data_IF_647019723198
#
_entry.id   IF_647019723198
#
_cell.length_a   1.000
_cell.length_b   1.000
_cell.length_c   1.000
_cell.angle_alpha   90.00
_cell.angle_beta   90.00
_cell.angle_gamma   90.00
#
_symmetry.space_group_name_H-M   'P 1'
#
loop_
_entity.id
_entity.type
_entity.pdbx_description
1 polymer ?
#
# COMPACT_ATOMS: atom_id res chain seq x y z
N UNK A 1 53.07 6.46 -15.40
CA UNK A 1 51.78 7.15 -15.39
C UNK A 1 51.89 8.03 -16.26
N UNK A 2 50.50 8.17 -16.90
CA UNK A 2 49.96 9.18 -17.81
C UNK A 2 48.80 10.21 -17.07
N UNK A 3 49.19 11.33 -16.64
CA UNK A 3 48.25 11.91 -16.11
C UNK A 3 47.71 12.93 -17.23
N UNK A 4 46.42 13.19 -18.07
CA UNK A 4 45.99 14.10 -18.73
C UNK A 4 44.86 14.91 -18.08
N UNK A 5 44.49 16.39 -18.12
CA UNK A 5 43.95 17.26 -17.90
C UNK A 5 43.36 17.68 -19.16
N UNK A 6 42.20 17.71 -19.01
CA UNK A 6 41.12 18.62 -19.72
C UNK A 6 39.97 19.27 -19.20
N UNK A 7 39.66 20.14 -20.45
CA UNK A 7 38.27 21.41 -19.78
C UNK A 7 37.31 20.75 -21.32
N UNK A 8 36.31 20.80 -21.11
CA UNK A 8 35.33 20.41 -22.01
C UNK A 8 34.32 21.19 -22.04
N UNK A 9 34.00 21.51 -23.17
CA UNK A 9 32.53 22.64 -23.23
C UNK A 9 32.01 22.44 -24.72
N UNK A 10 30.91 21.68 -24.48
CA UNK A 10 30.17 20.86 -25.70
C UNK A 10 29.19 20.61 -25.47
N UNK A 11 28.06 20.34 -26.44
CA UNK A 11 27.18 19.24 -26.44
C UNK A 11 27.65 18.13 -26.70
N UNK A 12 27.03 17.37 -25.47
CA UNK A 12 26.77 15.94 -25.45
C UNK A 12 25.91 14.92 -25.99
N UNK A 13 26.29 13.79 -26.78
CA UNK A 13 25.09 13.10 -27.38
C UNK A 13 24.49 12.15 -26.07
N UNK A 14 23.66 11.82 -25.45
CA UNK A 14 23.02 10.65 -24.68
C UNK A 14 23.95 9.03 -25.51
N UNK A 15 23.61 8.92 -26.62
CA UNK A 15 24.57 7.86 -26.96
C UNK A 15 25.94 7.79 -26.69
N UNK A 16 26.65 8.66 -26.38
CA UNK A 16 27.94 8.55 -26.19
C UNK A 16 28.30 8.60 -24.50
N UNK A 17 27.37 9.14 -23.74
CA UNK A 17 27.13 9.10 -22.22
C UNK A 17 26.64 7.70 -22.26
N UNK A 18 25.74 6.75 -23.15
CA UNK A 18 25.49 5.35 -22.43
C UNK A 18 26.95 4.50 -23.34
N UNK A 19 27.36 4.46 -23.66
CA UNK A 19 29.06 4.01 -23.40
C UNK A 19 29.60 4.02 -22.66
N UNK A 20 29.89 5.58 -22.09
CA UNK A 20 30.48 5.75 -20.71
C UNK A 20 30.28 4.91 -19.94
N UNK A 21 28.97 5.01 -19.46
CA UNK A 21 28.66 4.37 -18.48
C UNK A 21 28.07 2.39 -18.49
N UNK A 22 28.18 2.36 -19.45
CA UNK A 22 27.95 1.41 -20.10
C UNK A 22 26.42 0.66 -19.33
N UNK A 23 25.77 1.35 -19.35
CA UNK A 23 24.24 1.58 -19.51
C UNK A 23 23.68 2.59 -20.36
N UNK A 24 22.50 1.76 -21.04
CA UNK A 24 21.49 2.52 -22.04
C UNK A 24 20.70 3.36 -21.08
N UNK A 25 20.96 4.71 -21.58
CA UNK A 25 20.27 5.80 -21.44
C UNK A 25 19.66 6.85 -21.91
N UNK A 26 19.83 6.37 -23.49
CA UNK A 26 18.94 6.99 -24.68
C UNK A 26 17.27 7.38 -24.67
N UNK A 27 16.67 6.06 -23.96
CA UNK A 27 15.43 6.36 -23.51
C UNK A 27 14.89 7.32 -22.53
N UNK A 28 16.13 7.72 -21.40
CA UNK A 28 15.41 7.86 -20.40
C UNK A 28 15.76 9.79 -20.26
N UNK A 29 16.97 9.92 -21.22
CA UNK A 29 17.69 11.57 -21.04
C UNK A 29 17.79 12.29 -22.77
N UNK A 30 17.41 13.19 -23.11
CA UNK A 30 17.59 14.04 -24.52
C UNK A 30 18.64 13.10 -25.20
N UNK A 31 18.25 13.54 -26.10
CA UNK A 31 19.52 13.30 -27.08
C UNK A 31 21.03 14.36 -26.93
N UNK A 32 20.59 15.26 -26.80
CA UNK A 32 21.60 16.45 -26.87
C UNK A 32 21.92 17.12 -25.46
N UNK A 33 23.25 17.13 -24.95
CA UNK A 33 22.95 17.74 -23.42
C UNK A 33 24.03 18.84 -23.48
N UNK A 34 23.82 19.49 -23.08
CA UNK A 34 24.68 20.83 -23.05
C UNK A 34 25.34 20.85 -21.42
N UNK A 35 27.04 20.65 -21.46
CA UNK A 35 27.38 20.36 -20.49
C UNK A 35 28.97 21.10 -20.82
N UNK A 36 29.34 21.66 -19.30
CA UNK A 36 30.82 21.66 -18.99
C UNK A 36 31.91 21.27 -18.32
N UNK A 37 32.92 20.58 -18.53
CA UNK A 37 33.43 19.25 -17.88
C UNK A 37 34.70 19.66 -17.15
N UNK A 38 35.20 19.39 -16.24
CA UNK A 38 36.97 19.53 -16.27
C UNK A 38 37.24 17.88 -15.38
N UNK A 39 37.73 17.83 -16.38
CA UNK A 39 38.47 16.33 -15.92
C UNK A 39 39.59 15.75 -15.51
N UNK A 40 40.15 14.72 -15.00
CA UNK A 40 41.55 14.08 -14.62
C UNK A 40 41.51 12.44 -15.24
N UNK A 41 42.16 12.26 -16.08
CA UNK A 41 42.51 11.08 -16.55
C UNK A 41 43.41 10.67 -16.59
N UNK A 42 43.84 9.39 -15.41
CA UNK A 42 45.39 9.35 -14.94
C UNK A 42 45.24 7.60 -16.06
N UNK A 43 46.27 7.15 -16.60
CA UNK A 43 46.53 5.70 -16.94
C UNK A 43 47.80 5.53 -17.14
N UNK A 44 48.02 4.08 -16.17
CA UNK A 44 49.14 3.44 -16.03
C UNK A 44 49.34 2.29 -17.01
N UNK A 45 50.50 2.11 -17.80
CA UNK A 45 50.77 1.15 -18.86
C UNK A 45 51.97 0.41 -18.85
N UNK A 46 51.58 -0.78 -19.03
CA UNK A 46 52.63 -2.02 -19.05
C UNK A 46 53.50 -1.96 -19.97
N UNK A 47 54.93 -2.40 -20.35
CA UNK A 47 56.55 -2.16 -20.73
C UNK A 47 55.96 -2.60 -22.09
N UNK A 48 54.69 -3.50 -22.11
CA UNK A 48 54.25 -3.73 -23.54
C UNK A 48 52.85 -2.47 -23.89
N UNK A 49 52.76 -1.38 -23.77
CA UNK A 49 51.91 -0.32 -23.77
C UNK A 49 50.13 -1.06 -23.62
N UNK A 50 50.20 -1.60 -22.55
CA UNK A 50 48.42 -2.82 -22.38
C UNK A 50 48.45 -1.63 -21.05
N UNK A 51 47.21 -0.99 -21.07
CA UNK A 51 46.61 -0.03 -19.72
C UNK A 51 46.62 -1.33 -18.74
N UNK A 52 47.47 -1.29 -17.94
CA UNK A 52 47.30 -1.81 -16.31
C UNK A 52 46.12 -1.71 -15.21
N UNK A 53 45.93 -0.10 -15.33
CA UNK A 53 45.01 0.72 -14.43
C UNK A 53 44.96 2.03 -15.37
N UNK A 54 43.36 2.20 -14.49
CA UNK A 54 42.99 3.96 -15.30
C UNK A 54 42.34 4.01 -14.18
N UNK A 55 42.09 5.56 -13.76
CA UNK A 55 41.06 6.27 -13.01
C UNK A 55 40.22 7.59 -14.23
N UNK A 56 39.32 8.00 -14.20
CA UNK A 56 38.56 9.18 -14.27
C UNK A 56 37.96 10.10 -13.21
N UNK A 57 38.34 11.23 -13.21
CA UNK A 57 37.52 11.83 -12.38
C UNK A 57 37.13 13.25 -13.13
N UNK A 58 35.66 13.62 -13.15
CA UNK A 58 35.12 14.88 -14.25
C UNK A 58 33.81 15.46 -12.91
N UNK A 59 34.31 17.03 -12.80
CA UNK A 59 33.15 17.15 -12.86
C UNK A 59 32.42 18.33 -13.94
N UNK A 60 31.45 18.14 -13.61
CA UNK A 60 30.54 18.51 -15.15
C UNK A 60 29.60 19.17 -13.89
N UNK A 61 29.33 20.45 -14.73
CA UNK A 61 28.03 21.65 -14.76
C UNK A 61 27.13 21.03 -16.09
N UNK A 62 25.70 21.34 -16.24
CA UNK A 62 24.54 21.71 -16.73
C UNK A 62 23.80 22.28 -16.22
N UNK A 63 22.92 23.28 -17.66
CA UNK A 63 22.06 23.91 -17.13
C UNK A 63 20.79 23.07 -17.00
N UNK A 64 20.40 22.24 -18.25
CA UNK A 64 19.12 21.37 -17.95
C UNK A 64 19.00 19.57 -18.76
N UNK A 65 18.69 19.13 -17.80
CA UNK A 65 18.55 17.80 -18.22
C UNK A 65 17.25 16.87 -18.50
N UNK A 66 16.59 16.70 -19.57
CA UNK A 66 15.14 16.07 -19.57
C UNK A 66 15.40 15.22 -19.16
N UNK A 67 14.98 13.79 -17.87
CA UNK A 67 14.56 12.98 -17.65
C UNK A 67 13.07 12.31 -17.84
N UNK A 68 13.16 11.14 -19.08
CA UNK A 68 11.39 10.86 -19.54
C UNK A 68 11.93 9.51 -18.61
N UNK A 69 10.24 9.06 -17.93
CA UNK A 69 10.47 8.10 -16.79
C UNK A 69 9.23 7.68 -17.31
N UNK A 70 9.17 6.73 -18.26
CA UNK A 70 7.87 5.55 -19.09
C UNK A 70 7.33 4.56 -17.42
N UNK A 71 7.63 5.81 -15.99
CA UNK A 71 7.19 4.69 -14.86
C UNK A 71 5.08 5.15 -14.78
N UNK A 72 4.37 3.75 -15.26
CA UNK A 72 2.95 4.07 -14.93
C UNK A 72 3.05 3.81 -13.53
N UNK A 73 3.97 3.48 -12.32
CA UNK A 73 3.42 3.25 -11.05
C UNK A 73 3.98 4.44 -10.42
N UNK A 74 4.61 5.07 -10.69
CA UNK A 74 4.63 6.70 -10.25
C UNK A 74 3.52 7.07 -10.04
N UNK A 75 2.54 6.88 -11.50
CA UNK A 75 1.38 7.84 -10.98
C UNK A 75 0.38 7.43 -10.34
N UNK A 76 0.60 6.02 -9.89
CA UNK A 76 -0.58 5.78 -8.66
C UNK A 76 0.14 6.64 -7.56
N UNK A 77 0.96 6.97 -6.95
CA UNK A 77 1.64 7.62 -6.20
C UNK A 77 1.88 8.96 -6.14
N UNK A 78 2.16 9.85 -6.90
CA UNK A 78 2.41 11.08 -6.95
C UNK A 78 1.03 11.62 -8.68
N UNK A 79 0.12 11.79 -7.98
CA UNK A 79 -1.10 12.94 -8.53
C UNK A 79 -0.10 14.05 -9.61
N UNK A 80 -0.88 13.75 -10.92
CA UNK A 80 -0.16 14.62 -11.80
C UNK A 80 0.93 14.88 -12.39
N UNK A 81 1.68 13.62 -12.01
CA UNK A 81 2.55 13.38 -12.99
C UNK A 81 3.11 12.77 -14.03
N UNK A 82 3.66 13.95 -14.76
CA UNK A 82 3.82 13.96 -16.24
C UNK A 82 5.00 13.14 -17.61
N UNK A 83 5.70 11.87 -15.95
CA UNK A 83 6.59 11.30 -16.92
C UNK A 83 7.67 11.77 -17.28
N UNK A 84 7.85 12.97 -16.62
CA UNK A 84 9.41 14.02 -16.96
C UNK A 84 9.63 14.41 -15.39
N UNK A 85 10.94 14.55 -15.68
CA UNK A 85 11.40 15.33 -14.37
C UNK A 85 12.66 16.09 -15.34
N UNK A 86 12.67 17.35 -15.14
CA UNK A 86 13.59 18.30 -15.48
C UNK A 86 14.80 18.93 -14.28
N UNK A 87 15.54 18.45 -14.56
CA UNK A 87 16.85 18.49 -13.81
C UNK A 87 17.73 20.07 -14.66
N UNK A 88 17.88 20.99 -13.63
CA UNK A 88 18.14 22.63 -13.82
C UNK A 88 19.31 23.14 -12.74
N UNK A 89 20.01 23.69 -13.63
CA UNK A 89 21.56 24.35 -12.81
C UNK A 89 21.98 23.38 -11.87
N UNK A 90 22.75 22.02 -12.83
CA UNK A 90 23.14 21.19 -11.36
C UNK A 90 24.69 21.03 -11.65
N UNK A 91 25.39 20.38 -10.21
CA UNK A 91 26.42 19.55 -10.40
C UNK A 91 26.81 18.00 -10.50
N UNK A 92 27.19 17.58 -11.36
CA UNK A 92 27.49 16.09 -11.17
C UNK A 92 29.26 15.90 -11.47
N UNK A 93 29.61 15.14 -10.39
CA UNK A 93 30.53 14.49 -9.81
C UNK A 93 30.95 12.83 -10.18
N UNK A 94 31.84 12.71 -11.03
CA UNK A 94 31.92 11.32 -11.38
C UNK A 94 33.15 10.83 -11.62
N UNK A 95 33.47 9.76 -10.81
CA UNK A 95 34.75 8.88 -10.53
C UNK A 95 34.35 7.28 -10.96
N UNK A 96 35.70 7.07 -11.61
CA UNK A 96 35.41 5.53 -12.49
C UNK A 96 36.48 5.29 -12.26
N UNK A 97 37.17 3.88 -12.17
CA UNK A 97 38.38 3.36 -12.46
C UNK A 97 38.18 1.69 -12.93
N UNK A 98 39.53 0.96 -13.28
CA UNK A 98 39.42 -0.35 -13.84
C UNK A 98 38.74 -1.27 -13.14
N UNK A 99 38.64 -1.31 -12.44
CA UNK A 99 38.36 -2.43 -11.26
C UNK A 99 36.36 -1.97 -11.47
N UNK A 100 36.16 -1.35 -12.49
CA UNK A 100 34.42 -0.94 -12.29
C UNK A 100 34.27 -0.33 -11.20
N UNK A 101 34.77 0.27 -10.51
CA UNK A 101 34.27 1.28 -8.94
C UNK A 101 33.75 2.31 -9.79
N UNK A 102 32.24 2.68 -9.63
CA UNK A 102 31.96 4.10 -10.05
C UNK A 102 31.36 4.64 -8.64
N UNK A 103 31.37 5.92 -9.18
CA UNK A 103 31.24 6.37 -7.99
C UNK A 103 30.23 7.87 -8.76
N UNK A 104 29.06 8.33 -8.13
CA UNK A 104 28.41 9.57 -9.05
C UNK A 104 27.60 10.25 -7.83
N UNK A 105 27.76 11.55 -7.89
CA UNK A 105 27.27 12.46 -7.17
C UNK A 105 26.53 13.67 -7.88
N UNK A 106 25.30 13.48 -7.37
CA UNK A 106 24.36 14.68 -8.30
C UNK A 106 23.59 15.74 -7.67
N UNK A 107 24.38 17.11 -7.50
CA UNK A 107 23.49 17.96 -6.69
C UNK A 107 22.60 18.88 -7.70
N UNK A 108 21.38 19.03 -8.14
CA UNK A 108 20.48 19.95 -9.04
C UNK A 108 19.16 20.66 -8.35
N UNK A 109 18.64 21.35 -8.92
CA UNK A 109 17.23 21.56 -8.64
C UNK A 109 16.54 20.41 -9.79
N UNK A 110 15.30 20.21 -9.54
CA UNK A 110 14.49 19.66 -9.95
C UNK A 110 12.93 19.90 -10.18
N UNK A 111 12.56 20.25 -11.61
CA UNK A 111 10.82 20.86 -11.58
C UNK A 111 10.01 19.44 -12.58
N UNK A 112 8.58 18.95 -12.22
CA UNK A 112 7.94 18.34 -13.02
C UNK A 112 7.23 19.15 -14.32
N UNK A 113 7.26 19.89 -14.75
CA UNK A 113 6.55 21.25 -15.55
C UNK A 113 7.04 22.44 -15.05
N UNK A 114 6.35 23.57 -15.93
CA UNK A 114 6.87 24.89 -16.04
C UNK A 114 5.79 25.65 -14.93
N UNK A 115 4.87 24.82 -14.45
CA UNK A 115 4.10 24.90 -13.06
C UNK A 115 4.68 24.89 -11.77
N UNK A 116 5.29 23.89 -11.46
CA UNK A 116 6.12 23.53 -10.41
C UNK A 116 7.65 24.86 -10.31
N UNK A 117 7.55 25.00 -8.37
CA UNK A 117 8.46 25.32 -8.43
C UNK A 117 9.60 24.65 -8.73
N UNK A 118 11.32 24.77 -8.89
CA UNK A 118 12.40 24.33 -8.68
C UNK A 118 12.68 23.33 -6.99
N UNK A 119 12.71 22.18 -6.98
CA UNK A 119 12.91 21.96 -5.52
C UNK A 119 14.46 21.23 -5.94
N UNK A 120 15.24 20.70 -4.52
CA UNK A 120 16.29 20.68 -4.22
C UNK A 120 15.95 18.89 -4.29
N UNK A 121 17.22 18.26 -5.31
CA UNK A 121 17.52 16.58 -5.05
C UNK A 121 18.94 16.54 -4.93
N UNK A 122 19.75 15.74 -4.57
CA UNK A 122 20.84 14.86 -4.27
C UNK A 122 20.74 13.71 -4.30
N UNK A 123 21.50 12.80 -5.37
CA UNK A 123 21.94 11.53 -5.67
C UNK A 123 23.29 10.99 -5.44
N UNK A 124 23.29 10.07 -4.58
CA UNK A 124 24.54 9.79 -4.67
C UNK A 124 24.22 7.89 -5.32
N UNK A 125 25.46 7.26 -5.69
CA UNK A 125 25.50 6.48 -6.43
C UNK A 125 26.75 5.86 -6.38
N UNK A 126 26.96 4.81 -6.08
CA UNK A 126 28.41 4.14 -5.61
C UNK A 126 28.07 2.45 -5.72
N UNK A 127 28.91 2.44 -7.14
CA UNK A 127 29.40 0.56 -7.49
C UNK A 127 30.36 0.21 -7.08
N UNK A 128 30.89 -0.65 -6.36
CA UNK A 128 31.98 -1.49 -5.74
C UNK A 128 31.68 -3.18 -6.14
N UNK A 129 32.33 -4.42 -7.03
CA UNK A 129 32.06 -5.48 -7.59
C UNK A 129 30.84 -5.56 -7.87
N UNK A 130 30.08 -6.34 -6.85
CA UNK A 130 28.28 -6.46 -7.39
C UNK A 130 27.47 -5.41 -6.59
N UNK A 131 27.95 -5.21 -5.74
CA UNK A 131 27.47 -4.12 -4.58
C UNK A 131 27.02 -2.42 -5.39
N UNK A 132 25.88 -2.01 -5.65
CA UNK A 132 25.46 -0.66 -5.62
C UNK A 132 24.68 -0.10 -4.10
N UNK A 133 25.69 0.72 -4.13
CA UNK A 133 24.24 1.81 -3.15
C UNK A 133 23.97 2.95 -3.77
N UNK A 134 22.59 3.60 -3.49
CA UNK A 134 21.82 4.83 -3.88
C UNK A 134 21.66 5.38 -2.79
N UNK A 135 21.80 6.59 -2.81
CA UNK A 135 21.22 7.46 -1.65
C UNK A 135 20.89 8.73 -2.74
N UNK A 136 18.99 8.56 -1.85
CA UNK A 136 18.35 10.06 -2.59
C UNK A 136 18.15 10.71 -1.33
N UNK A 137 18.07 11.67 -1.28
CA UNK A 137 17.56 13.00 -0.45
C UNK A 137 16.86 14.18 -1.61
N UNK A 138 15.41 14.52 -1.14
CA UNK A 138 14.46 14.93 -2.16
C UNK A 138 13.56 15.59 -1.48
N UNK A 139 13.10 17.12 -2.23
CA UNK A 139 11.97 17.96 -1.72
C UNK A 139 10.87 17.85 -2.58
N UNK A 140 9.99 17.10 -1.80
CA UNK A 140 8.78 16.95 -3.00
C UNK A 140 7.56 17.48 -2.42
N UNK A 141 8.19 19.01 -1.71
CA UNK A 141 6.89 20.01 -1.45
C UNK A 141 5.80 20.24 -2.78
N UNK A 142 6.28 20.06 -3.40
CA UNK A 142 5.49 20.88 -4.74
C UNK A 142 4.23 19.16 -5.70
N UNK A 143 4.59 18.69 -5.16
CA UNK A 143 3.96 16.83 -5.19
C UNK A 143 2.71 16.88 -4.06
N UNK A 144 1.81 16.62 -5.26
CA UNK A 144 0.83 15.72 -3.74
C UNK A 144 0.66 14.11 -4.21
N UNK A 145 0.74 13.84 -3.08
CA UNK A 145 1.62 12.00 -2.76
C UNK A 145 0.40 11.64 -2.34
N UNK A 146 -0.17 10.43 -2.61
CA UNK A 146 -1.09 9.44 -2.19
C UNK A 146 -0.58 8.06 -2.30
N UNK A 147 -0.49 7.45 -0.98
CA UNK A 147 -0.35 6.13 -0.97
C UNK A 147 -1.47 5.38 -0.06
N UNK A 148 -1.87 4.85 -1.37
CA UNK A 148 -3.68 4.40 -0.99
C UNK A 148 -3.76 3.22 0.58
N UNK A 149 -2.40 2.24 0.11
CA UNK A 149 -1.65 1.41 1.26
C UNK A 149 -2.13 1.36 2.74
N UNK A 150 -1.93 3.03 3.22
CA UNK A 150 -1.81 3.18 4.77
C UNK A 150 -2.63 4.53 4.16
N UNK A 151 -3.45 5.03 3.42
CA UNK A 151 -4.17 6.23 3.64
C UNK A 151 -3.66 6.99 3.98
N UNK A 152 -2.31 7.90 3.43
CA UNK A 152 -1.19 8.09 3.26
C UNK A 152 -1.77 9.55 2.43
N UNK A 153 -1.87 10.64 3.09
CA UNK A 153 -1.81 11.84 1.70
C UNK A 153 -1.21 13.21 1.75
N UNK A 154 -0.51 13.27 1.16
CA UNK A 154 -0.38 15.23 1.40
C UNK A 154 -0.70 15.95 0.36
N UNK A 155 -1.53 17.17 0.52
CA UNK A 155 -1.49 17.94 -0.62
C UNK A 155 0.18 19.23 -0.97
N UNK A 156 -0.30 18.95 -2.38
CA UNK A 156 0.32 20.38 -3.06
C UNK A 156 0.65 21.58 -1.74
N UNK A 157 2.23 21.98 -2.01
CA UNK A 157 2.86 22.84 -1.36
C UNK A 157 2.69 22.61 0.38
N UNK A 158 2.47 21.74 0.77
CA UNK A 158 2.91 21.34 1.80
C UNK A 158 3.97 20.55 2.12
N UNK A 159 5.18 20.85 2.79
CA UNK A 159 6.81 20.50 3.49
C UNK A 159 6.79 19.12 3.04
N UNK A 160 7.25 18.62 2.60
CA UNK A 160 7.72 16.60 2.42
C UNK A 160 9.24 16.59 1.82
N UNK A 161 9.60 15.92 2.48
CA UNK A 161 11.19 15.50 1.95
C UNK A 161 11.18 13.67 2.19
N UNK A 162 11.69 13.24 1.21
CA UNK A 162 12.38 12.13 1.05
C UNK A 162 13.88 11.90 1.03
N UNK A 163 14.12 10.96 2.01
CA UNK A 163 15.73 10.40 2.18
C UNK A 163 15.39 8.92 2.33
N UNK A 164 16.21 8.04 1.17
CA UNK A 164 16.36 7.08 0.90
C UNK A 164 17.84 6.40 0.29
N UNK A 165 17.73 5.21 1.24
CA UNK A 165 19.13 4.99 1.30
C UNK A 165 18.99 3.40 1.01
N UNK A 166 19.57 2.90 -0.62
CA UNK A 166 19.14 1.49 -1.15
C UNK A 166 20.33 0.74 -1.05
N UNK A 167 20.49 -0.22 -1.04
CA UNK A 167 21.56 -1.04 -1.72
C UNK A 167 20.81 -2.08 -2.71
N UNK A 168 21.59 -3.01 -3.79
CA UNK A 168 21.70 -4.02 -4.60
C UNK A 168 22.10 -4.71 -4.62
N UNK A 169 22.60 -6.14 -3.98
CA UNK A 169 23.60 -6.69 -4.31
C UNK A 169 22.37 -8.20 -5.65
N UNK A 170 23.23 -8.31 -7.02
CA UNK A 170 22.51 -9.04 -7.54
C UNK A 170 21.38 -8.60 -7.52
N UNK A 171 20.19 -9.64 -7.37
CA UNK A 171 18.94 -9.65 -7.46
C UNK A 171 17.77 -9.20 -6.20
N UNK A 172 19.16 -8.62 -5.30
CA UNK A 172 18.50 -8.17 -3.84
C UNK A 172 18.20 -6.76 -3.90
N UNK A 173 17.48 -6.27 -3.62
CA UNK A 173 17.40 -4.80 -3.19
C UNK A 173 16.62 -5.03 -1.37
N UNK A 174 17.32 -3.83 -1.06
CA UNK A 174 17.40 -3.46 0.40
C UNK A 174 16.97 -2.02 0.86
N UNK A 175 16.53 -2.20 0.94
CA UNK A 175 15.94 -0.23 2.07
C UNK A 175 16.12 -0.33 2.97
N UNK A 176 17.45 0.23 3.43
CA UNK A 176 18.29 0.24 4.46
C UNK A 176 17.51 1.28 5.23
N UNK A 177 17.36 2.52 5.09
CA UNK A 177 16.28 3.14 5.50
C UNK A 177 15.71 4.12 4.22
N UNK A 178 14.18 4.70 4.27
CA UNK A 178 13.67 5.02 4.03
C UNK A 178 12.96 6.17 4.74
N UNK A 179 13.15 7.56 4.80
CA UNK A 179 12.08 8.48 5.68
C UNK A 179 11.37 9.70 4.49
N UNK A 180 10.05 9.18 4.46
CA UNK A 180 9.40 10.18 3.86
C UNK A 180 8.72 10.80 4.64
N UNK A 181 8.97 12.34 5.52
CA UNK A 181 8.38 13.25 6.66
C UNK A 181 8.36 14.79 6.13
N UNK A 182 7.31 15.46 7.10
CA UNK A 182 7.52 16.63 7.48
C UNK A 182 6.93 16.39 9.06
N UNK A 183 6.87 17.75 9.52
CA UNK A 183 6.59 18.29 10.95
C UNK A 183 5.47 17.19 11.25
N UNK A 184 4.05 17.00 10.25
CA UNK A 184 3.18 16.46 10.57
C UNK A 184 3.24 14.84 10.71
N UNK A 185 4.05 14.22 9.21
CA UNK A 185 3.56 13.10 8.94
C UNK A 185 5.23 12.33 9.09
N UNK A 186 5.54 11.29 9.29
CA UNK A 186 6.44 10.31 9.20
C UNK A 186 5.92 9.18 8.74
N UNK A 187 6.85 8.43 7.51
CA UNK A 187 6.89 7.05 7.21
C UNK A 187 8.20 6.43 7.00
N UNK A 188 8.74 6.10 8.26
CA UNK A 188 9.96 5.43 8.11
C UNK A 188 9.90 3.74 8.21
N UNK A 189 11.21 3.84 7.16
CA UNK A 189 11.22 1.61 7.07
C UNK A 189 12.77 1.75 6.86
N UNK A 190 13.09 0.50 7.83
CA UNK A 190 14.68 -0.52 7.93
C UNK A 190 14.69 -1.42 7.76
N UNK A 191 15.85 -1.74 6.70
CA UNK A 191 16.23 -3.02 6.60
C UNK A 191 15.34 -3.77 5.64
N UNK A 192 14.26 -2.88 4.93
CA UNK A 192 13.62 -3.91 3.33
C UNK A 192 13.98 -4.61 2.94
N UNK A 193 13.95 -5.64 2.30
CA UNK A 193 14.63 -6.67 1.50
C UNK A 193 13.41 -6.83 0.41
N UNK A 194 13.54 -6.66 -1.14
CA UNK A 194 12.79 -7.85 -1.68
C UNK A 194 13.65 -7.90 -2.99
N UNK A 195 12.84 -8.59 -3.80
CA UNK A 195 13.57 -8.97 -5.23
C UNK A 195 12.33 -8.46 -6.28
N UNK A 196 12.80 -8.84 -7.77
CA UNK A 196 12.63 -8.00 -8.78
C UNK A 196 11.25 -8.37 -8.52
N UNK A 197 9.98 -7.71 -8.90
CA UNK A 197 8.90 -7.84 -8.88
C UNK A 197 7.81 -7.08 -7.23
N UNK A 198 9.04 -6.47 -6.95
CA UNK A 198 8.54 -5.88 -5.74
C UNK A 198 8.06 -7.00 -4.70
N UNK A 199 8.28 -8.42 -4.33
CA UNK A 199 8.10 -9.14 -3.60
C UNK A 199 8.88 -8.82 -2.10
N UNK A 200 8.56 -8.57 -1.07
CA UNK A 200 8.92 -8.47 0.19
C UNK A 200 9.77 -9.77 0.89
N UNK A 201 10.82 -10.03 0.86
CA UNK A 201 11.48 -11.02 1.53
C UNK A 201 11.70 -11.01 3.03
N UNK A 202 12.12 -9.89 3.39
CA UNK A 202 12.13 -9.14 5.30
C UNK A 202 12.03 -7.96 5.37
N UNK A 203 11.73 -7.26 6.33
CA UNK A 203 12.21 -6.07 6.90
C UNK A 203 12.64 -6.40 8.72
N UNK A 204 12.31 -5.27 9.08
CA UNK A 204 12.92 -5.29 10.49
C UNK A 204 11.91 -4.04 11.17
N UNK A 205 11.46 -3.12 10.82
CA UNK A 205 10.99 -1.60 10.72
C UNK A 205 10.44 -1.09 9.84
N UNK A 206 8.90 -0.61 10.12
CA UNK A 206 7.83 -0.59 9.48
C UNK A 206 7.26 0.47 10.16
N UNK A 207 7.32 2.18 10.25
CA UNK A 207 6.80 3.18 10.96
C UNK A 207 5.79 4.04 10.20
N UNK A 208 4.91 4.13 10.51
CA UNK A 208 3.59 5.14 10.17
C UNK A 208 3.06 6.48 10.63
N UNK A 209 3.39 7.40 10.70
CA UNK A 209 2.55 8.48 11.66
C UNK A 209 2.20 9.60 10.41
N UNK A 210 0.68 9.66 10.26
CA UNK A 210 0.46 10.63 9.18
C UNK A 210 -0.95 10.96 10.11
N UNK A 211 -1.14 11.86 8.78
CA UNK A 211 -2.76 12.36 8.90
C UNK A 211 -3.42 11.93 7.32
N UNK A 212 -4.43 10.90 7.33
CA UNK A 212 -5.33 10.48 5.94
C UNK A 212 -5.87 11.48 5.60
N UNK A 213 -6.52 11.51 4.76
CA UNK A 213 -7.41 12.51 4.04
C UNK A 213 -8.72 13.22 4.51
N UNK A 214 -9.39 12.34 6.17
CA UNK A 214 -10.25 12.58 6.87
C UNK A 214 -9.72 13.65 7.75
N UNK A 215 -8.49 14.00 7.78
CA UNK A 215 -7.45 14.56 9.00
C UNK A 215 -8.10 13.27 9.82
N UNK A 216 -7.66 12.02 10.41
CA UNK A 216 -7.23 11.22 11.11
C UNK A 216 -5.80 10.89 11.36
N UNK A 217 -5.84 10.96 12.59
CA UNK A 217 -4.35 10.87 12.95
C UNK A 217 -4.11 8.94 12.79
N UNK A 218 -3.04 8.61 12.06
CA UNK A 218 -2.59 7.21 11.54
C UNK A 218 -1.80 7.03 12.79
N UNK A 219 -1.47 6.26 13.55
CA UNK A 219 -0.01 5.68 14.46
C UNK A 219 0.54 4.49 14.09
N UNK A 220 0.81 3.94 13.42
CA UNK A 220 1.74 2.51 13.38
C UNK A 220 2.77 1.67 13.58
N UNK A 221 3.51 1.16 13.98
CA UNK A 221 4.24 0.54 14.31
C UNK A 221 4.65 -0.59 14.21
N UNK A 222 5.26 -1.30 13.27
CA UNK A 222 5.60 -2.95 12.51
C UNK A 222 7.02 -2.85 12.93
N UNK A 223 6.99 -3.71 13.79
CA UNK A 223 8.65 -4.45 13.72
C UNK A 223 8.71 -6.17 13.99
N UNK A 224 9.26 -6.39 12.74
CA UNK A 224 9.95 -7.87 12.45
C UNK A 224 11.05 -8.30 13.36
N UNK A 225 10.88 -10.36 13.91
CA UNK A 225 12.28 -10.23 14.40
C UNK A 225 11.88 -11.75 13.96
N UNK A 226 12.51 -12.33 13.24
CA UNK A 226 12.73 -13.85 12.50
C UNK A 226 11.71 -13.76 11.95
N UNK A 227 10.00 -15.06 12.72
CA UNK A 227 8.92 -15.40 12.48
C UNK A 227 8.28 -14.63 13.09
N UNK A 228 8.68 -13.58 14.11
CA UNK A 228 7.74 -12.64 14.51
C UNK A 228 7.13 -11.50 14.16
N UNK A 229 6.03 -10.80 13.79
CA UNK A 229 5.62 -9.40 13.69
C UNK A 229 4.96 -9.39 14.74
N UNK A 230 5.77 -7.87 15.12
CA UNK A 230 4.07 -7.24 15.95
C UNK A 230 3.63 -5.52 15.50
N UNK A 231 2.50 -5.88 15.49
CA UNK A 231 1.76 -4.85 15.23
C UNK A 231 1.17 -3.68 15.89
N UNK A 232 1.53 -2.64 16.48
CA UNK A 232 1.43 -1.70 17.49
C UNK A 232 1.00 -0.71 16.93
N UNK A 233 -0.31 0.31 17.34
CA UNK A 233 -0.79 1.68 17.21
C UNK A 233 -1.65 1.95 18.00
N UNK A 234 -1.81 3.40 18.40
CA UNK A 234 -2.67 3.77 19.22
C UNK A 234 -3.41 4.27 18.08
N UNK A 235 -3.48 4.98 17.19
CA UNK A 235 -4.89 4.84 16.77
C UNK A 235 -4.59 4.61 15.20
N UNK A 236 -5.41 3.59 14.34
CA UNK A 236 -5.52 3.33 12.82
C UNK A 236 -7.06 3.29 12.67
N UNK A 237 -7.21 4.44 11.34
CA UNK A 237 -8.41 3.95 10.65
C UNK A 237 -8.43 2.77 9.54
N UNK A 238 -9.38 1.74 9.76
CA UNK A 238 -8.77 0.50 9.53
C UNK A 238 -10.51 0.40 7.86
N UNK A 239 -11.13 1.48 7.85
CA UNK A 239 -12.38 1.76 7.09
C UNK A 239 -12.17 1.10 5.86
N UNK A 240 -11.08 1.89 5.16
CA UNK A 240 -11.12 1.51 4.39
C UNK A 240 -10.53 -0.13 3.75
N UNK A 241 -9.87 -0.76 4.46
CA UNK A 241 -9.16 -1.88 4.48
C UNK A 241 -10.42 -2.90 4.99
N UNK A 242 -11.49 -2.46 5.65
CA UNK A 242 -12.61 -3.43 5.70
C UNK A 242 -13.61 -3.48 4.34
N UNK A 243 -13.34 -2.44 3.58
CA UNK A 243 -14.30 -2.01 2.77
C UNK A 243 -13.71 -2.79 1.18
N UNK A 244 -12.60 -2.69 1.22
CA UNK A 244 -11.72 -3.39 0.26
C UNK A 244 -12.04 -4.62 0.68
N UNK A 245 -11.83 -5.54 1.34
CA UNK A 245 -12.01 -7.19 1.84
C UNK A 245 -13.23 -7.40 2.03
N UNK A 246 -14.35 -6.75 1.92
CA UNK A 246 -15.98 -7.20 1.97
C UNK A 246 -16.32 -6.88 0.42
N UNK A 247 -15.30 -5.71 -0.66
CA UNK A 247 -15.73 -5.62 -1.75
C UNK A 247 -15.35 -6.50 -3.03
N UNK A 248 -13.86 -7.25 -2.22
CA UNK A 248 -12.93 -7.43 -3.36
C UNK A 248 -13.61 -8.99 -4.26
N UNK A 249 -13.73 -8.69 -5.42
CA UNK A 249 -14.11 -10.04 -6.28
C UNK A 249 -13.30 -10.91 -6.55
N UNK A 250 -11.93 -10.09 -6.17
CA UNK A 250 -10.64 -10.99 -6.21
C UNK A 250 -9.99 -11.27 -4.73
N UNK A 251 -9.74 -12.53 -4.68
CA UNK A 251 -9.39 -12.67 -3.28
C UNK A 251 -7.99 -12.02 -3.74
N UNK A 252 -7.66 -10.51 -3.39
CA UNK A 252 -5.72 -10.08 -3.43
C UNK A 252 -5.56 -9.84 -1.54
N UNK A 253 -4.85 -10.91 -1.46
CA UNK A 253 -4.86 -10.78 -0.46
C UNK A 253 -3.31 -10.18 -0.21
N UNK A 254 -3.60 -8.74 0.57
CA UNK A 254 -1.96 -8.40 0.76
C UNK A 254 -1.45 -8.68 1.69
N UNK A 255 -1.39 -9.51 1.77
CA UNK A 255 -0.12 -10.67 2.04
C UNK A 255 0.51 -11.23 0.89
N UNK A 256 0.00 -11.13 -0.47
CA UNK A 256 0.71 -11.35 -1.73
C UNK A 256 1.78 -10.61 -1.94
N UNK A 257 2.16 -9.36 -0.83
CA UNK A 257 3.72 -8.56 -1.71
C UNK A 257 4.80 -9.44 -0.81
N UNK A 258 4.45 -10.06 0.27
CA UNK A 258 5.52 -10.68 0.50
C UNK A 258 5.75 -12.07 -0.31
N UNK A 259 7.42 -12.66 -0.69
CA UNK A 259 7.50 -13.84 -0.51
C UNK A 259 7.52 -15.31 0.18
N UNK A 260 6.57 -15.77 0.02
CA UNK A 260 6.15 -16.79 1.29
C UNK A 260 6.43 -16.72 2.53
N UNK A 261 5.46 -15.68 3.02
CA UNK A 261 5.77 -15.07 4.64
C UNK A 261 4.84 -16.30 5.27
N UNK A 262 6.09 -16.68 6.39
CA UNK A 262 5.58 -17.68 7.68
C UNK A 262 5.84 -16.63 8.80
N UNK A 263 4.76 -15.98 9.24
CA UNK A 263 5.26 -15.98 10.90
C UNK A 263 3.54 -15.52 11.48
N UNK A 264 3.85 -15.66 12.68
CA UNK A 264 3.25 -14.76 14.19
C UNK A 264 3.06 -13.60 14.28
N UNK A 265 1.76 -13.01 13.70
CA UNK A 265 1.60 -11.55 13.67
C UNK A 265 0.93 -11.59 14.94
N UNK A 266 1.76 -10.55 16.22
CA UNK A 266 0.81 -9.95 17.33
C UNK A 266 0.34 -8.65 17.09
N UNK A 267 -0.90 -8.24 17.16
CA UNK A 267 -1.70 -7.38 17.33
C UNK A 267 -1.86 -6.35 18.43
N UNK A 268 -1.55 -4.96 18.58
CA UNK A 268 -2.17 -4.50 19.88
C UNK A 268 -2.67 -3.26 19.55
N UNK A 269 -3.74 -2.80 19.36
CA UNK A 269 -4.35 -0.95 18.46
C UNK A 269 -5.27 -0.71 19.35
N UNK A 270 -5.10 0.88 20.03
CA UNK A 270 -5.71 0.54 20.95
C UNK A 270 -6.94 1.65 20.96
N UNK A 271 -7.05 2.26 20.09
CA UNK A 271 -8.35 2.67 18.99
C UNK A 271 -8.17 2.19 17.74
N UNK A 272 -9.22 1.82 16.40
CA UNK A 272 -9.44 1.64 15.24
C UNK A 272 -10.70 1.79 14.98
N UNK A 273 -10.38 2.50 13.88
CA UNK A 273 -11.86 3.44 13.52
C UNK A 273 -12.23 2.74 12.38
N UNK A 274 -13.85 2.21 12.37
CA UNK A 274 -14.29 1.34 11.66
C UNK A 274 -15.04 2.14 10.31
N UNK A 275 -16.14 3.33 10.94
CA UNK A 275 -16.51 4.23 10.56
C UNK A 275 -16.61 5.57 10.94
N UNK A 276 -17.61 6.36 10.72
CA UNK A 276 -17.35 7.55 11.34
C UNK A 276 -18.47 7.66 13.12
N UNK A 277 -19.05 6.35 13.47
CA UNK A 277 -19.65 6.30 14.68
C UNK A 277 -18.72 5.47 15.34
N UNK A 278 -18.01 4.05 14.71
CA UNK A 278 -18.02 3.14 15.06
C UNK A 278 -16.56 2.75 15.35
N UNK A 279 -16.05 2.77 16.73
CA UNK A 279 -13.94 2.54 17.11
C UNK A 279 -14.14 1.21 17.88
N UNK A 280 -13.08 0.39 17.38
CA UNK A 280 -12.75 -0.48 18.35
C UNK A 280 -11.75 0.22 19.27
N UNK A 281 -12.03 -0.10 20.70
CA UNK A 281 -11.15 0.00 21.22
C UNK A 281 -10.37 -1.36 21.96
N UNK A 282 -9.21 -1.43 21.98
CA UNK A 282 -8.39 -2.35 22.70
C UNK A 282 -8.57 -3.89 21.42
N UNK A 283 -8.25 -3.35 20.32
CA UNK A 283 -7.90 -4.34 19.41
C UNK A 283 -6.83 -5.28 19.52
N UNK A 284 -7.03 -6.46 20.06
CA UNK A 284 -5.81 -7.23 20.67
C UNK A 284 -6.13 -8.74 19.38
N UNK A 285 -4.91 -9.67 19.04
CA UNK A 285 -4.92 -11.05 19.15
C UNK A 285 -3.56 -11.62 18.43
N UNK A 286 -3.56 -12.45 17.69
CA UNK A 286 -2.54 -13.16 17.09
C UNK A 286 -2.83 -13.60 15.79
N UNK A 287 -2.38 -13.47 14.60
CA UNK A 287 -2.68 -14.28 13.52
C UNK A 287 -1.55 -15.21 13.22
N UNK A 288 -1.26 -16.35 12.42
CA UNK A 288 -0.36 -17.29 12.09
C UNK A 288 -0.53 -17.28 10.76
N UNK A 289 -0.14 -17.07 9.80
CA UNK A 289 0.62 -17.14 8.52
C UNK A 289 1.33 -18.45 8.22
N UNK A 290 0.80 -18.59 7.17
CA UNK A 290 1.47 -19.98 6.34
C UNK A 290 1.95 -19.23 5.20
N UNK A 291 2.78 -19.63 4.32
CA UNK A 291 2.46 -19.25 2.58
C UNK A 291 1.80 -18.48 2.12
N UNK A 292 2.07 -16.91 3.13
CA UNK A 292 0.84 -16.26 2.64
C UNK A 292 -0.78 -15.80 2.58
N UNK A 293 -0.94 -17.13 3.64
CA UNK A 293 -2.34 -17.42 3.67
C UNK A 293 -2.54 -16.97 5.57
N UNK A 294 -3.06 -16.69 6.13
CA UNK A 294 -3.86 -16.91 7.53
C UNK A 294 -4.47 -18.28 7.59
N UNK A 295 -3.73 -19.01 8.66
CA UNK A 295 -3.61 -20.22 8.86
C UNK A 295 -4.64 -20.06 10.21
N UNK A 296 -4.59 -19.37 11.28
CA UNK A 296 -4.62 -19.36 11.96
C UNK A 296 -4.84 -17.77 12.51
N UNK A 297 -6.02 -17.30 13.56
CA UNK A 297 -6.62 -15.91 13.93
C UNK A 297 -7.11 -16.07 14.86
N UNK A 298 -6.92 -15.01 16.45
CA UNK A 298 -7.92 -14.76 16.81
C UNK A 298 -7.50 -13.66 17.24
N UNK A 299 -8.52 -12.55 17.44
CA UNK A 299 -8.53 -10.82 17.56
C UNK A 299 -9.94 -10.58 18.05
N UNK A 300 -9.65 -9.91 19.44
CA UNK A 300 -10.85 -9.54 20.20
C UNK A 300 -10.52 -7.70 20.38
N UNK A 301 -11.89 -6.98 20.58
CA UNK A 301 -12.15 -5.82 20.77
C UNK A 301 -13.01 -5.55 21.27
N UNK A 302 -13.23 -4.19 22.00
CA UNK A 302 -14.76 -3.41 22.43
C UNK A 302 -14.93 -2.44 21.70
N UNK A 303 -16.34 -2.18 21.49
CA UNK A 303 -16.78 -0.64 21.32
C UNK A 303 -16.35 0.31 21.29
N UNK A 304 -16.66 1.58 21.46
CA UNK A 304 -16.75 2.56 21.85
C UNK A 304 -17.70 3.14 22.23
N UNK A 305 -18.85 2.36 22.37
CA UNK A 305 -20.14 2.68 22.44
C UNK A 305 -20.82 1.20 23.09
N UNK A 306 -19.60 0.81 23.33
CA UNK A 306 -19.72 -1.14 24.17
C UNK A 306 -19.89 -2.05 23.20
N UNK A 307 -20.41 -3.07 23.97
CA UNK A 307 -20.11 -4.35 23.01
C UNK A 307 -18.97 -4.76 23.01
N UNK A 308 -18.86 -6.20 22.29
CA UNK A 308 -17.52 -6.71 21.86
C UNK A 308 -17.67 -7.17 20.56
N UNK A 309 -16.34 -7.68 19.47
CA UNK A 309 -16.14 -7.80 18.44
C UNK A 309 -15.27 -9.27 18.87
N UNK A 310 -15.52 -10.04 18.46
CA UNK A 310 -14.45 -11.60 18.15
C UNK A 310 -14.37 -12.26 17.30
N UNK A 311 -13.37 -12.26 16.57
CA UNK A 311 -13.03 -12.82 15.09
C UNK A 311 -12.12 -14.50 15.69
N UNK A 312 -12.43 -15.45 15.06
CA UNK A 312 -11.82 -16.70 14.91
C UNK A 312 -11.26 -17.09 13.32
N UNK A 313 -10.12 -17.89 13.32
CA UNK A 313 -10.12 -19.27 12.78
C UNK A 313 -9.12 -20.03 13.02
N UNK A 314 -10.17 -21.17 12.90
CA UNK A 314 -9.18 -22.34 13.60
C UNK A 314 -9.44 -23.29 12.88
N UNK A 315 -8.62 -24.53 13.02
CA UNK A 315 -9.23 -25.69 12.31
C UNK A 315 -9.33 -26.66 13.44
N UNK A 316 -10.89 -26.95 13.17
CA UNK A 316 -11.24 -28.18 14.03
C UNK A 316 -11.69 -28.99 13.32
N UNK A 317 -12.09 -30.19 13.45
CA UNK A 317 -12.11 -31.72 12.53
C UNK A 317 -10.80 -31.53 11.40
N UNK A 318 -9.96 -31.15 11.30
CA UNK A 318 -9.58 -31.17 10.13
C UNK A 318 -9.85 -30.12 8.98
N UNK A 319 -11.10 -29.29 9.47
CA UNK A 319 -11.86 -28.28 8.59
C UNK A 319 -11.13 -26.87 9.44
N UNK A 320 -10.95 -25.86 8.00
CA UNK A 320 -10.82 -24.43 8.35
C UNK A 320 -12.23 -23.47 9.20
N UNK A 321 -12.20 -23.06 10.26
CA UNK A 321 -13.48 -22.53 10.40
C UNK A 321 -13.37 -21.23 11.24
N UNK A 322 -13.66 -20.00 9.99
CA UNK A 322 -14.02 -18.83 10.82
C UNK A 322 -15.19 -18.61 11.41
N UNK A 323 -14.95 -17.73 12.46
CA UNK A 323 -16.31 -17.04 13.14
C UNK A 323 -15.89 -15.44 12.86
N UNK A 324 -17.15 -14.62 13.04
CA UNK A 324 -17.31 -13.72 13.88
C UNK A 324 -18.58 -13.19 14.67
N UNK A 325 -17.89 -12.76 15.87
CA UNK A 325 -19.07 -12.22 16.78
C UNK A 325 -19.37 -10.19 16.17
N UNK A 326 -20.05 -10.14 16.31
CA UNK A 326 -20.39 -8.29 16.70
C UNK A 326 -21.36 -8.20 17.28
N UNK A 327 -21.12 -7.23 18.53
CA UNK A 327 -22.55 -6.87 19.37
C UNK A 327 -23.27 -5.47 18.29
N UNK A 328 -22.49 -4.74 17.27
CA UNK A 328 -22.71 -4.10 16.40
C UNK A 328 -22.44 -4.39 15.36
N UNK A 329 -23.84 -4.75 13.81
CA UNK A 329 -23.84 -5.29 12.52
C UNK A 329 -23.18 -3.84 11.58
N UNK A 330 -23.83 -3.28 12.01
CA UNK A 330 -23.64 -1.96 10.98
C UNK A 330 -22.86 -1.20 10.43
N UNK A 331 -21.10 -1.47 11.57
CA UNK A 331 -20.03 -1.11 10.49
C UNK A 331 -19.47 -1.78 9.46
N UNK A 332 -20.17 -3.50 9.72
CA UNK A 332 -19.59 -4.59 8.67
C UNK A 332 -21.04 -4.31 7.49
N UNK A 333 -22.15 -4.49 7.49
CA UNK A 333 -23.39 -4.52 6.85
C UNK A 333 -23.27 -3.47 5.83
N UNK A 334 -23.39 -2.01 6.41
CA UNK A 334 -23.09 -1.10 4.83
C UNK A 334 -22.23 -0.36 4.27
N UNK A 335 -20.83 -1.24 4.97
CA UNK A 335 -20.00 -0.93 3.40
C UNK A 335 -20.80 -2.25 2.02
N UNK A 336 -21.57 -2.80 2.11
CA UNK A 336 -22.42 -3.59 1.32
C UNK A 336 -23.27 -2.53 1.11
N UNK A 337 -23.09 -2.14 -0.47
CA UNK A 337 -23.90 -0.59 -1.02
C UNK A 337 -24.98 -1.67 -1.82
N UNK A 338 -25.44 -2.56 -1.75
CA UNK A 338 -27.27 -3.07 -1.96
C UNK A 338 -27.85 -3.17 -0.62
N UNK A 339 -27.49 -2.74 0.19
CA UNK A 339 -28.27 -2.98 1.82
C UNK A 339 -28.12 -1.64 1.58
N UNK A 340 -29.19 -0.61 1.52
CA UNK A 340 -28.87 0.98 2.27
C UNK A 340 -30.08 0.94 3.18
N UNK A 341 -29.71 2.34 4.35
CA UNK A 341 -30.50 1.91 5.36
C UNK A 341 -30.65 1.24 6.98
N UNK A 342 -29.12 0.57 6.80
CA UNK A 342 -28.80 -0.69 7.41
C UNK A 342 -28.75 -0.23 9.04
N UNK A 343 -29.54 -0.02 10.01
CA UNK A 343 -29.38 0.44 11.62
C UNK A 343 -29.16 -0.77 12.34
N UNK A 344 -28.49 -0.82 13.39
CA UNK A 344 -28.13 -1.51 14.88
C UNK A 344 -27.34 -2.55 14.41
N UNK A 345 -28.18 -3.66 15.47
CA UNK A 345 -28.16 -5.11 14.91
C UNK A 345 -26.83 -6.02 15.52
N UNK A 346 -27.17 -7.08 15.87
CA UNK A 346 -25.98 -7.98 16.53
C UNK A 346 -25.61 -9.14 15.48
N UNK A 347 -24.37 -9.11 14.91
CA UNK A 347 -24.06 -10.22 14.24
C UNK A 347 -23.30 -11.48 14.56
N UNK A 348 -23.67 -12.48 14.20
CA UNK A 348 -23.29 -13.78 14.29
C UNK A 348 -22.58 -14.63 12.55
N UNK A 349 -21.11 -14.77 12.72
CA UNK A 349 -21.20 -15.27 11.16
C UNK A 349 -20.05 -16.59 11.44
N UNK A 350 -20.59 -17.91 10.85
CA UNK A 350 -19.37 -18.94 10.76
C UNK A 350 -19.72 -19.18 9.57
N UNK A 351 -18.30 -19.61 8.68
CA UNK A 351 -18.06 -20.26 7.37
C UNK A 351 -16.77 -21.34 7.68
N UNK A 352 -17.16 -22.84 6.62
CA UNK A 352 -16.57 -23.91 6.89
C UNK A 352 -15.66 -23.76 5.94
N UNK A 353 -14.29 -24.15 5.98
CA UNK A 353 -13.84 -24.63 4.41
C UNK A 353 -14.26 -25.82 3.93
N UNK A 354 -15.19 -26.58 3.11
CA UNK A 354 -15.15 -27.51 2.63
C UNK A 354 -14.27 -28.25 1.79
N UNK A 355 -13.62 -27.49 0.88
CA UNK A 355 -12.51 -27.84 0.26
C UNK A 355 -11.54 -26.44 -0.34
N UNK A 356 -10.73 -26.49 -0.85
CA UNK A 356 -9.30 -25.37 -1.38
C UNK A 356 -10.47 -23.95 -1.84
N UNK A 357 -11.69 -24.39 -2.33
CA UNK A 357 -12.11 -23.27 -3.49
C UNK A 357 -14.00 -23.17 -3.31
N UNK A 358 -14.45 -24.10 -2.16
CA UNK A 358 -15.74 -23.84 -1.53
C UNK A 358 -15.85 -23.82 0.19
N UNK A 359 -16.83 -22.66 0.39
CA UNK A 359 -16.68 -22.99 1.37
C UNK A 359 -18.45 -22.83 2.06
N UNK A 360 -18.89 -23.11 3.06
CA UNK A 360 -20.24 -23.46 3.67
C UNK A 360 -20.14 -22.45 4.88
N UNK A 361 -21.48 -21.18 4.58
CA UNK A 361 -21.37 -20.29 5.75
C UNK A 361 -22.61 -19.81 5.96
N UNK A 362 -22.93 -19.30 7.40
CA UNK A 362 -23.66 -19.22 8.00
C UNK A 362 -23.77 -17.47 8.52
N UNK A 363 -24.59 -16.62 8.24
CA UNK A 363 -24.50 -15.39 8.35
C UNK A 363 -26.23 -15.07 9.20
N UNK A 364 -25.96 -14.74 10.36
CA UNK A 364 -26.88 -14.21 11.82
C UNK A 364 -26.64 -13.03 11.65
N UNK A 365 -27.82 -12.21 11.59
CA UNK A 365 -28.21 -10.77 12.40
C UNK A 365 -29.84 -10.82 13.42
N UNK A 366 -29.26 -10.43 14.28
CA UNK A 366 -30.23 -9.57 15.04
C UNK A 366 -31.08 -8.20 15.51
N UNK A 367 -31.71 -7.73 15.67
CA UNK A 367 -32.51 -7.23 15.87
C UNK A 367 -31.75 -5.66 15.53
N UNK A 368 -32.47 -5.85 14.03
CA UNK A 368 -32.05 -4.30 13.69
C UNK A 368 -33.07 -3.84 12.44
N UNK A 369 -32.44 -2.75 11.89
CA UNK A 369 -33.71 -2.07 11.36
C UNK A 369 -33.22 -1.71 9.67
N UNK A 370 -33.91 -1.58 8.94
CA UNK A 370 -33.95 -1.10 6.67
C UNK A 370 -34.46 -0.06 6.81
N UNK A 371 -33.62 1.07 6.62
CA UNK A 371 -34.53 2.64 6.34
C UNK A 371 -34.09 2.53 4.65
N UNK A 372 -34.65 3.07 3.68
CA UNK A 372 -34.36 3.21 2.04
C UNK A 372 -34.76 1.92 1.46
N UNK A 373 -35.67 1.13 1.69
CA UNK A 373 -35.97 -0.26 0.74
C UNK A 373 -37.34 0.17 0.07
N UNK A 374 -37.19 0.69 -0.70
CA UNK A 374 -38.75 1.18 -1.79
C UNK A 374 -39.72 0.24 -2.06
N UNK A 375 -38.90 -1.42 -2.10
CA UNK A 375 -39.67 -2.37 -2.78
C UNK A 375 -40.44 -2.73 -1.38
N UNK A 376 -39.12 -2.65 -0.32
CA UNK A 376 -40.54 -3.60 1.20
C UNK A 376 -41.87 -2.56 1.21
N UNK A 377 -41.00 -1.22 1.52
CA UNK A 377 -41.76 -0.52 1.85
C UNK A 377 -43.59 -0.20 0.94
N UNK A 378 -43.46 -0.82 -0.11
CA UNK A 378 -45.15 -0.67 -1.10
C UNK A 378 -44.88 -1.85 -0.51
N UNK A 379 -44.41 -3.30 -0.54
CA UNK A 379 -45.26 -4.38 -0.06
C UNK A 379 -46.14 -3.73 1.38
N UNK A 380 -45.28 -3.33 2.50
CA UNK A 380 -45.67 -3.41 3.68
C UNK A 380 -47.39 -2.38 3.53
N UNK A 381 -46.97 -1.44 2.87
CA UNK A 381 -48.02 -0.53 2.84
C UNK A 381 -49.61 -1.48 2.13
N UNK A 382 -49.46 -2.52 1.80
CA UNK A 382 -50.51 -3.12 1.12
C UNK A 382 -51.09 -4.91 1.96
N UNK A 383 -49.69 -4.51 3.05
CA UNK A 383 -50.05 -5.84 3.79
C UNK A 383 -49.86 -5.97 5.25
N UNK A 384 -49.85 -4.79 5.66
CA UNK A 384 -49.31 -4.81 7.17
C UNK A 384 -49.49 -3.57 7.82
N UNK A 385 -50.73 -2.88 8.96
CA UNK A 385 -50.68 -1.86 9.74
C UNK A 385 -49.73 -1.41 10.75
N UNK A 386 -48.95 -2.29 11.23
CA UNK A 386 -47.57 -1.97 11.85
C UNK A 386 -46.24 -1.76 10.63
N UNK A 387 -46.45 -2.16 9.76
CA UNK A 387 -45.82 -1.67 9.18
C UNK A 387 -45.91 -0.31 8.08
N UNK A 388 -46.87 -0.21 8.02
CA UNK A 388 -47.22 1.42 7.77
C UNK A 388 -47.06 2.24 9.36
N UNK A 389 -47.38 1.91 10.38
CA UNK A 389 -47.12 2.41 11.63
C UNK A 389 -45.22 2.96 11.46
N UNK A 390 -44.43 2.19 11.29
CA UNK A 390 -43.57 1.79 11.54
C UNK A 390 -42.76 2.68 10.41
N UNK A 391 -43.46 2.95 8.90
CA UNK A 391 -42.95 3.65 8.15
C UNK A 391 -43.34 5.37 8.21
N UNK A 392 -44.48 5.18 8.82
CA UNK A 392 -45.02 6.55 9.11
C UNK A 392 -43.79 7.63 10.04
N UNK A 393 -43.28 6.84 11.10
CA UNK A 393 -43.07 6.56 12.05
C UNK A 393 -40.68 7.48 11.78
N UNK A 394 -40.86 7.16 10.55
CA UNK A 394 -39.70 7.07 9.95
C UNK A 394 -38.77 6.30 10.46
N UNK A 395 -38.43 5.19 11.41
CA UNK A 395 -37.59 4.84 12.53
C UNK A 395 -37.13 3.70 11.38
N UNK A 396 -37.92 2.92 10.12
CA UNK A 396 -37.93 2.16 9.09
C UNK A 396 -38.11 0.88 9.68
N UNK A 397 -38.17 -0.26 8.43
CA UNK A 397 -38.63 -1.83 9.22
C UNK A 397 -37.88 -2.72 9.81
N UNK A 398 -38.26 -2.55 11.36
CA UNK A 398 -37.94 -3.88 11.95
C UNK A 398 -37.65 -5.35 11.31
N UNK A 399 -36.62 -5.53 11.76
CA UNK A 399 -36.35 -7.46 11.77
C UNK A 399 -36.05 -7.68 13.57
N UNK A 400 -36.09 -8.67 13.62
CA UNK A 400 -35.71 -9.37 14.96
C UNK A 400 -34.52 -10.29 14.79
N UNK A 401 -34.93 -10.39 13.65
CA UNK A 401 -33.71 -12.03 13.05
C UNK A 401 -33.74 -12.39 11.66
N UNK A 402 -32.36 -12.65 10.78
CA UNK A 402 -31.59 -12.65 9.68
C UNK A 402 -31.19 -13.44 10.05
N UNK A 403 -31.66 -14.63 9.31
CA UNK A 403 -30.68 -15.76 9.07
C UNK A 403 -30.09 -16.15 7.28
N UNK A 404 -28.86 -16.62 7.15
CA UNK A 404 -28.88 -16.06 5.49
C UNK A 404 -27.54 -18.04 5.65
N UNK A 405 -28.02 -19.13 5.38
CA UNK A 405 -27.32 -19.97 4.76
C UNK A 405 -26.54 -19.53 3.36
N UNK A 406 -25.80 -20.19 2.56
CA UNK A 406 -24.89 -19.90 1.60
C UNK A 406 -23.73 -20.39 1.43
N UNK A 407 -23.45 -21.07 -0.10
CA UNK A 407 -21.93 -21.66 0.20
C UNK A 407 -21.24 -20.72 -1.39
N UNK A 408 -20.24 -20.31 -1.00
CA UNK A 408 -19.40 -19.65 -1.68
C UNK A 408 -18.32 -20.50 -2.24
N UNK A 409 -18.10 -20.19 -3.65
CA UNK A 409 -17.30 -20.70 -4.82
C UNK A 409 -16.21 -19.57 -5.47
N UNK A 410 -15.39 -19.64 -6.00
CA UNK A 410 -14.64 -18.91 -6.93
C UNK A 410 -15.68 -18.14 -7.46
N UNK A 411 -16.66 -18.41 -8.38
CA UNK A 411 -17.59 -17.70 -9.72
C UNK A 411 -18.62 -17.46 -8.85
N UNK A 412 -19.03 -18.00 -7.99
CA UNK A 412 -20.73 -18.19 -7.29
C UNK A 412 -20.74 -18.08 -5.80
N UNK A 413 -21.88 -17.27 -5.62
CA UNK A 413 -22.43 -17.70 -4.62
C UNK A 413 -23.54 -17.72 -4.82
N UNK A 414 -24.10 -19.09 -3.86
CA UNK A 414 -25.28 -19.75 -3.56
C UNK A 414 -25.91 -19.64 -2.49
N UNK A 415 -26.88 -19.10 -2.61
CA UNK A 415 -28.03 -18.61 -1.19
C UNK A 415 -28.55 -19.96 -1.21
N UNK A 416 -28.55 -20.58 -0.60
CA UNK A 416 -29.53 -21.62 0.05
C UNK A 416 -30.56 -21.51 0.85
N UNK A 417 -30.69 -20.29 1.58
CA UNK A 417 -31.73 -19.70 2.29
C UNK A 417 -31.67 -18.50 2.94
N UNK A 418 -32.49 -17.84 2.49
CA UNK A 418 -32.40 -16.55 3.19
C UNK A 418 -33.71 -16.35 4.55
N UNK A 419 -33.90 -16.56 5.63
CA UNK A 419 -34.64 -16.09 6.50
C UNK A 419 -34.87 -14.77 6.84
N UNK A 420 -35.91 -13.96 6.94
CA UNK A 420 -35.74 -12.76 7.58
C UNK A 420 -37.56 -12.53 8.72
N UNK A 421 -37.11 -12.53 9.38
CA UNK A 421 -38.43 -12.58 10.75
C UNK A 421 -38.62 -10.96 11.24
N UNK A 422 -39.75 -10.12 11.22
CA UNK A 422 -39.97 -8.96 11.73
C UNK A 422 -41.05 -8.96 11.83
N UNK A 423 -41.95 -8.29 12.98
CA UNK A 423 -43.16 -7.78 13.14
C UNK A 423 -44.15 -7.37 12.32
N UNK A 424 -43.73 -6.69 11.20
CA UNK A 424 -44.64 -6.25 10.00
C UNK A 424 -44.22 -7.10 8.62
N UNK A 425 -42.96 -8.19 8.73
CA UNK A 425 -43.12 -8.69 7.63
C UNK A 425 -41.76 -10.06 7.71
N UNK A 426 -42.25 -11.32 7.14
CA UNK A 426 -41.31 -12.40 7.04
C UNK A 426 -41.05 -12.39 5.64
N UNK A 427 -40.12 -12.25 5.28
CA UNK A 427 -39.12 -13.07 4.17
C UNK A 427 -38.44 -14.43 3.91
N UNK A 428 -38.51 -15.09 2.66
CA UNK A 428 -37.99 -16.46 2.62
C UNK A 428 -37.65 -16.49 0.99
N UNK A 429 -36.28 -16.69 0.85
CA UNK A 429 -35.76 -16.44 -0.39
C UNK A 429 -34.68 -17.66 -0.48
N UNK A 430 -34.44 -17.60 -1.78
CA UNK A 430 -33.39 -18.76 -2.27
C UNK A 430 -32.97 -17.83 -3.13
N UNK A 431 -31.42 -18.26 -3.92
CA UNK A 431 -30.87 -17.62 -5.02
C UNK A 431 -29.55 -17.85 -5.27
N UNK A 432 -28.77 -16.84 -5.95
CA UNK A 432 -27.71 -17.05 -6.05
C UNK A 432 -27.12 -15.72 -6.95
N UNK A 433 -25.77 -15.32 -6.30
CA UNK A 433 -24.85 -14.34 -6.91
C UNK A 433 -23.68 -14.82 -8.00
N UNK A 434 -23.57 -14.14 -8.60
CA UNK A 434 -22.39 -14.32 -9.50
C UNK A 434 -21.70 -12.97 -9.32
N UNK A 435 -20.45 -13.73 -9.07
CA UNK A 435 -19.51 -12.79 -8.48
C UNK A 435 -18.30 -11.67 -9.42
N UNK A 436 -18.37 -11.62 -10.89
CA UNK A 436 -18.47 -11.26 -11.84
C UNK A 436 -19.26 -9.87 -11.75
N UNK A 437 -20.45 -9.84 -11.21
CA UNK A 437 -21.76 -8.71 -11.57
C UNK A 437 -22.00 -8.47 -10.13
N UNK A 438 -21.07 -8.63 -9.16
CA UNK A 438 -20.84 -7.32 -8.01
C UNK A 438 -20.34 -6.40 -7.90
N UNK A 439 -20.25 -5.71 -9.09
CA UNK A 439 -19.83 -4.26 -9.50
C UNK A 439 -20.52 -2.94 -9.47
#
# INVERSE_FOLDING_TARGET
MINLKGDFENTLNSSLLSRLLNYDIKNYIDEKIILSSSSIFEVELSNKFKIKNYSLESKINFENININLENKDLKKYIIDFKNKIILTKGELFLKLNKENNTAIKVSSKFILDEKHKPKEILLNYSKSNLIEKYEFNIDLTEFEILLDQINFYTKKNNELFLNLFLTKNKNIYQINNLKLFNDKNLLNIKELKFEEGFKITDFDLIQADHYNKDNFLNNVLITKKKNKINLISNNLDISSNIEKTLKSTKKENFLDIFKNLDALINIEIKEAKLDEDHYFNNLIGKVIVKNNKTDRANLSATFNKGGNFIYTKEILEGKKVTTIFSDHAKPFVKKFKFIKGFDDGKLDYTSVEVSKDISKSELRIYNFKLQDMPALTKLLSLASLQGIADLATGEGIRFDEFDMFFEDSEKLITINEIYALGPAISILMEGYVEKNNLV
#
